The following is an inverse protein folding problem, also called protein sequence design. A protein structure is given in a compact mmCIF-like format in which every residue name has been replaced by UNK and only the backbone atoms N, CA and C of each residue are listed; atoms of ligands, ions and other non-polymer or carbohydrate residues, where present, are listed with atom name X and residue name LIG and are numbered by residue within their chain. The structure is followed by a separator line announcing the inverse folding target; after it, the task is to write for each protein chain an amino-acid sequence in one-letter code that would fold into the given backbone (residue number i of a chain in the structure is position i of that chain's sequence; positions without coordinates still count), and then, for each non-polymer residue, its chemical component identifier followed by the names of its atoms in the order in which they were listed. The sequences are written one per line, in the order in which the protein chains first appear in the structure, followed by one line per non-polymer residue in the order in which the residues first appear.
data_IF_288232235798
#
_entry.id   IF_288232235798
#
_cell.length_a   1.000
_cell.length_b   1.000
_cell.length_c   1.000
_cell.angle_alpha   90.00
_cell.angle_beta   90.00
_cell.angle_gamma   90.00
#
_symmetry.space_group_name_H-M   'P 1'
#
loop_
_entity.id
_entity.type
_entity.pdbx_description
1 polymer ?
#
# COMPACT_ATOMS: atom_id res chain seq x y z
N UNK A 1 -49.79 19.05 43.22
CA UNK A 1 -49.00 17.76 42.88
C UNK A 1 -48.14 17.95 41.12
N UNK A 2 -46.69 18.55 41.04
CA UNK A 2 -46.53 18.01 39.46
C UNK A 2 -45.05 18.24 39.63
N UNK A 3 -44.35 17.08 39.77
CA UNK A 3 -42.81 16.81 39.52
C UNK A 3 -42.41 17.23 38.52
N UNK A 4 -41.35 18.06 38.52
CA UNK A 4 -40.47 18.73 37.04
C UNK A 4 -39.30 17.47 37.80
N UNK A 5 -39.61 16.45 36.98
CA UNK A 5 -37.90 15.81 36.76
C UNK A 5 -37.53 15.61 35.62
N UNK A 6 -36.02 16.84 35.85
CA UNK A 6 -35.36 17.13 34.68
C UNK A 6 -34.88 15.71 34.03
N UNK A 7 -34.79 15.63 32.59
CA UNK A 7 -34.30 14.89 31.79
C UNK A 7 -32.68 15.43 31.45
N UNK A 8 -31.88 15.19 32.11
CA UNK A 8 -30.58 15.75 31.86
C UNK A 8 -30.24 14.64 30.53
N UNK A 9 -30.14 14.82 29.95
CA UNK A 9 -29.55 13.84 28.82
C UNK A 9 -27.92 14.70 28.55
N UNK A 10 -27.10 14.07 29.23
CA UNK A 10 -25.58 14.14 29.32
C UNK A 10 -25.54 13.14 28.03
N UNK A 11 -25.16 14.16 27.17
CA UNK A 11 -24.00 13.51 25.92
C UNK A 11 -22.73 13.32 26.34
N UNK A 12 -22.50 12.09 26.78
CA UNK A 12 -21.27 11.64 27.24
C UNK A 12 -20.05 11.67 25.59
N UNK A 13 -19.44 12.53 25.12
CA UNK A 13 -18.46 12.18 24.39
C UNK A 13 -17.45 10.98 24.88
N UNK A 14 -17.66 9.90 24.48
CA UNK A 14 -16.77 8.44 24.98
C UNK A 14 -15.38 8.35 23.66
N UNK A 15 -14.75 9.41 24.15
CA UNK A 15 -13.11 9.07 23.66
C UNK A 15 -12.69 8.21 23.65
N UNK A 16 -13.13 7.75 22.79
CA UNK A 16 -12.30 5.88 22.23
C UNK A 16 -10.59 6.59 21.83
N UNK A 17 -9.90 6.51 23.02
CA UNK A 17 -8.59 6.45 23.01
C UNK A 17 -8.07 5.39 22.15
N UNK A 18 -7.99 5.33 21.03
CA UNK A 18 -7.45 4.36 20.21
C UNK A 18 -6.16 3.51 20.86
N UNK A 19 -6.07 2.61 21.45
CA UNK A 19 -5.03 1.98 22.38
C UNK A 19 -4.46 0.67 21.08
N UNK A 20 -3.34 1.30 19.91
CA UNK A 20 -3.25 0.62 19.48
C UNK A 20 -1.50 0.17 19.62
N UNK A 21 -1.33 -0.88 19.78
CA UNK A 21 -0.15 -1.62 20.36
C UNK A 21 0.93 -1.30 19.76
N UNK A 22 1.83 0.31 20.05
CA UNK A 22 3.02 1.25 19.61
C UNK A 22 4.11 -0.28 19.33
N UNK A 23 4.69 -0.97 18.37
CA UNK A 23 5.74 -1.26 17.46
C UNK A 23 7.14 -0.25 17.92
N UNK A 24 7.86 -1.15 18.37
CA UNK A 24 9.02 -0.46 18.26
C UNK A 24 10.03 -0.93 16.40
N UNK A 25 10.40 -0.03 16.36
CA UNK A 25 10.93 -0.55 15.16
C UNK A 25 12.81 -0.72 14.84
N UNK A 26 12.86 -1.64 14.61
CA UNK A 26 14.46 -1.53 14.35
C UNK A 26 14.89 -1.93 12.39
N UNK A 27 16.10 -0.95 12.01
CA UNK A 27 16.18 -1.43 10.65
C UNK A 27 17.93 -1.96 10.31
N UNK A 28 17.79 -2.88 9.75
CA UNK A 28 19.08 -3.30 9.34
C UNK A 28 19.59 -3.49 7.72
N UNK A 29 20.47 -2.25 7.13
CA UNK A 29 20.87 -2.67 5.89
C UNK A 29 21.67 -3.85 5.49
N UNK A 30 21.18 -4.82 4.59
CA UNK A 30 21.84 -6.35 3.99
C UNK A 30 22.08 -7.01 5.44
N UNK A 31 21.43 -7.30 6.68
CA UNK A 31 21.47 -7.97 7.61
C UNK A 31 22.57 -9.33 7.44
N UNK A 32 23.62 -9.12 8.07
CA UNK A 32 24.29 -10.16 7.99
C UNK A 32 25.04 -10.37 7.01
N UNK A 33 25.31 -9.49 6.16
CA UNK A 33 25.80 -9.63 4.77
C UNK A 33 27.42 -9.58 4.45
N UNK A 34 27.99 -8.59 5.32
CA UNK A 34 29.27 -7.74 5.62
C UNK A 34 29.55 -7.31 4.21
N UNK A 35 31.12 -7.51 4.10
CA UNK A 35 31.57 -6.77 2.99
C UNK A 35 30.76 -6.61 1.33
N UNK A 36 30.97 -8.66 1.05
CA UNK A 36 30.27 -8.79 -0.08
C UNK A 36 29.11 -8.12 -0.43
N UNK A 37 28.41 -7.51 0.23
CA UNK A 37 27.09 -7.02 -0.12
C UNK A 37 27.57 -5.11 -0.63
N UNK A 38 28.66 -4.99 0.14
CA UNK A 38 29.11 -3.53 -0.37
C UNK A 38 29.52 -3.37 -1.62
N UNK A 39 30.46 -4.66 -2.24
CA UNK A 39 31.10 -4.71 -3.45
C UNK A 39 30.60 -4.69 -4.33
N UNK A 40 29.39 -5.26 -4.06
CA UNK A 40 28.36 -5.93 -5.12
C UNK A 40 27.06 -4.80 -4.84
N UNK A 41 27.06 -3.45 -4.63
CA UNK A 41 26.06 -2.37 -4.42
C UNK A 41 24.67 -2.98 -3.87
N UNK A 42 24.46 -4.21 -3.77
CA UNK A 42 23.08 -4.20 -3.44
C UNK A 42 22.38 -3.83 -2.40
N UNK A 43 20.84 -3.99 -2.36
CA UNK A 43 20.34 -3.33 -0.94
C UNK A 43 19.10 -4.46 -1.11
N UNK A 44 19.29 -4.66 0.12
CA UNK A 44 17.71 -5.68 0.87
C UNK A 44 18.10 -5.29 1.93
N UNK A 45 16.97 -4.52 2.06
CA UNK A 45 16.74 -3.45 4.05
C UNK A 45 15.52 -3.88 4.72
N UNK A 46 16.03 -4.36 5.86
CA UNK A 46 15.31 -5.02 6.75
C UNK A 46 14.62 -4.68 7.81
N UNK A 47 13.73 -4.42 8.17
CA UNK A 47 12.61 -3.26 8.83
C UNK A 47 12.38 -4.58 9.74
N UNK A 48 12.16 -4.09 10.89
CA UNK A 48 11.45 -5.45 12.28
C UNK A 48 10.93 -4.12 13.17
N UNK A 49 9.39 -4.84 13.16
CA UNK A 49 8.11 -4.25 13.71
C UNK A 49 8.18 -4.90 14.87
N UNK A 50 8.80 -4.90 16.85
CA UNK A 50 8.08 -5.40 17.02
C UNK A 50 7.38 -5.07 18.27
N UNK A 51 6.12 -6.22 18.20
CA UNK A 51 5.17 -5.73 19.53
C UNK A 51 4.90 -6.71 20.76
N UNK A 52 4.09 -6.65 21.33
CA UNK A 52 3.96 -7.49 22.81
C UNK A 52 4.29 -8.92 22.58
N UNK A 53 3.75 -9.23 21.83
CA UNK A 53 3.69 -10.73 21.11
C UNK A 53 3.78 -11.38 20.10
N UNK A 54 4.19 -10.52 19.24
CA UNK A 54 4.65 -10.74 17.73
C UNK A 54 5.90 -9.72 17.27
N UNK A 55 6.52 -10.41 16.14
CA UNK A 55 6.59 -9.24 15.54
C UNK A 55 6.79 -9.98 13.62
N UNK A 56 7.07 -8.15 13.03
CA UNK A 56 6.71 -7.85 11.82
C UNK A 56 8.08 -8.00 11.27
N UNK A 57 8.38 -8.90 9.96
CA UNK A 57 9.49 -8.37 9.84
C UNK A 57 9.64 -8.52 8.28
N UNK A 58 9.85 -7.62 8.03
CA UNK A 58 9.70 -6.88 6.37
C UNK A 58 10.98 -6.47 5.52
N UNK A 59 11.10 -7.08 4.42
CA UNK A 59 12.09 -7.53 3.48
C UNK A 59 12.02 -6.55 2.47
N UNK A 60 12.39 -5.32 1.71
CA UNK A 60 12.60 -4.47 1.37
C UNK A 60 13.37 -4.87 0.27
N UNK A 61 13.47 -5.60 -0.91
CA UNK A 61 14.40 -5.95 -2.06
C UNK A 61 14.70 -5.26 -2.88
N UNK A 62 16.10 -4.99 -3.19
CA UNK A 62 16.23 -4.44 -5.29
C UNK A 62 17.50 -4.94 -5.52
N UNK A 63 17.73 -6.27 -5.35
CA UNK A 63 18.95 -6.71 -5.60
C UNK A 63 18.51 -7.29 -7.48
N UNK A 64 17.40 -7.43 -7.84
CA UNK A 64 17.15 -8.02 -8.73
C UNK A 64 15.93 -6.84 -9.44
N UNK A 65 14.70 -6.67 -8.67
CA UNK A 65 13.67 -6.02 -8.42
C UNK A 65 13.06 -5.63 -7.45
N UNK A 66 12.61 -4.32 -7.27
CA UNK A 66 11.60 -3.93 -6.24
C UNK A 66 10.81 -5.35 -5.99
N UNK A 67 10.73 -5.95 -4.11
CA UNK A 67 10.01 -6.75 -3.81
C UNK A 67 9.88 -6.42 -2.58
N UNK A 68 8.46 -6.91 -1.34
CA UNK A 68 8.50 -6.98 -0.38
C UNK A 68 8.28 -8.32 0.04
N UNK A 69 8.86 -8.67 1.32
CA UNK A 69 8.56 -10.33 1.75
C UNK A 69 8.20 -9.60 3.01
N UNK A 70 6.74 -9.76 3.90
CA UNK A 70 6.41 -9.93 5.02
C UNK A 70 6.40 -11.16 5.83
N UNK A 71 6.56 -11.02 7.16
CA UNK A 71 6.72 -12.49 7.72
C UNK A 71 6.13 -12.04 9.49
N UNK A 72 5.08 -13.16 9.73
CA UNK A 72 4.55 -12.65 11.10
C UNK A 72 5.30 -13.56 12.23
N UNK A 73 6.30 -13.12 13.28
CA UNK A 73 6.71 -14.50 14.08
C UNK A 73 6.36 -14.27 15.30
N UNK A 74 6.97 -14.97 16.25
CA UNK A 74 6.97 -14.88 17.68
C UNK A 74 8.09 -13.90 17.98
N UNK A 75 8.04 -13.40 18.92
CA UNK A 75 9.63 -12.57 19.18
C UNK A 75 10.64 -12.96 19.37
N UNK A 76 10.90 -14.13 19.84
CA UNK A 76 12.16 -14.74 19.67
C UNK A 76 12.46 -15.23 18.12
N UNK A 77 12.08 -15.14 17.26
CA UNK A 77 12.65 -15.60 15.42
C UNK A 77 12.90 -14.56 15.51
N UNK A 78 14.13 -15.49 14.48
CA UNK A 78 15.14 -14.22 13.99
C UNK A 78 15.12 -14.58 12.36
N UNK A 79 15.37 -14.05 11.55
CA UNK A 79 16.12 -13.58 9.94
C UNK A 79 17.32 -14.48 10.26
N UNK A 80 17.32 -15.15 8.79
CA UNK A 80 18.50 -15.85 8.49
C UNK A 80 18.80 -16.09 6.90
N UNK A 81 19.54 -15.02 6.24
CA UNK A 81 19.80 -15.11 4.76
C UNK A 81 21.00 -15.79 4.40
N UNK A 82 21.08 -16.62 3.84
CA UNK A 82 22.31 -17.51 2.95
C UNK A 82 22.47 -16.62 2.11
N UNK A 83 23.36 -15.62 2.48
CA UNK A 83 24.04 -14.52 1.23
C UNK A 83 24.28 -15.09 -0.25
N UNK A 84 25.48 -16.15 0.10
CA UNK A 84 26.08 -16.75 -0.82
C UNK A 84 24.61 -17.72 -1.96
N UNK A 85 23.90 -18.11 -1.40
CA UNK A 85 22.35 -18.36 -1.96
C UNK A 85 21.66 -17.44 -2.78
N UNK A 86 21.34 -16.32 -1.73
CA UNK A 86 20.42 -15.30 -2.44
C UNK A 86 20.72 -15.03 -3.11
N UNK A 87 22.49 -14.41 -3.57
CA UNK A 87 23.06 -13.38 -4.63
C UNK A 87 23.08 -14.55 -5.91
N UNK A 88 22.76 -15.77 -5.75
CA UNK A 88 22.76 -16.35 -7.28
C UNK A 88 21.59 -17.10 -7.99
N UNK A 89 20.59 -16.28 -6.56
CA UNK A 89 19.14 -16.36 -6.85
C UNK A 89 18.55 -18.34 -6.47
N UNK A 90 19.52 -18.83 -5.44
CA UNK A 90 19.13 -19.67 -4.74
C UNK A 90 17.43 -19.91 -4.35
N UNK A 91 16.75 -20.75 -4.59
CA UNK A 91 15.09 -21.10 -3.89
C UNK A 91 15.89 -21.65 -2.09
N UNK A 92 14.59 -21.03 -0.93
CA UNK A 92 15.36 -20.92 0.54
C UNK A 92 16.46 -20.69 0.83
N UNK A 93 16.70 -19.70 0.16
CA UNK A 93 18.16 -18.64 0.55
C UNK A 93 17.54 -17.72 1.66
N UNK A 94 16.05 -17.45 2.04
CA UNK A 94 15.67 -16.59 3.13
C UNK A 94 15.21 -17.50 4.00
N UNK A 95 15.43 -17.50 5.27
CA UNK A 95 14.24 -18.08 5.83
C UNK A 95 14.18 -17.74 7.55
N UNK A 96 13.32 -18.32 8.53
CA UNK A 96 13.62 -17.83 10.10
C UNK A 96 13.77 -19.04 10.62
N UNK A 97 14.44 -18.79 11.92
CA UNK A 97 14.80 -19.99 13.09
C UNK A 97 13.43 -20.74 13.39
N UNK A 98 12.24 -19.89 13.33
CA UNK A 98 11.03 -21.00 13.28
C UNK A 98 10.10 -20.90 12.29
N UNK A 99 9.27 -21.65 12.00
CA UNK A 99 8.04 -21.14 10.96
C UNK A 99 7.46 -20.33 11.09
N UNK A 100 7.43 -19.15 10.53
CA UNK A 100 6.59 -18.03 10.55
C UNK A 100 4.96 -18.29 10.59
N UNK A 101 4.08 -17.29 11.34
CA UNK A 101 2.66 -17.77 11.56
C UNK A 101 1.92 -17.21 10.33
N UNK A 102 1.91 -16.38 9.87
CA UNK A 102 2.29 -15.67 8.39
C UNK A 102 2.81 -14.94 7.55
N UNK A 103 2.60 -15.44 6.25
CA UNK A 103 3.43 -14.51 5.41
C UNK A 103 2.90 -14.29 4.13
N UNK A 104 3.46 -12.94 3.77
CA UNK A 104 2.78 -12.17 2.16
C UNK A 104 3.66 -11.96 1.92
N UNK A 105 4.35 -11.90 0.28
CA UNK A 105 4.58 -11.21 -0.49
C UNK A 105 4.30 -10.62 -1.67
N UNK A 106 4.97 -9.50 -2.19
CA UNK A 106 4.88 -8.39 -3.45
C UNK A 106 5.90 -8.20 -3.89
N UNK A 107 5.62 -8.39 -5.44
CA UNK A 107 7.13 -7.79 -6.42
C UNK A 107 6.55 -7.33 -7.78
N UNK A 108 6.90 -6.08 -7.82
CA UNK A 108 7.27 -5.17 -8.97
C UNK A 108 7.56 -6.28 -10.11
N UNK A 109 6.11 -7.04 -10.77
CA UNK A 109 7.38 -7.45 -12.23
C UNK A 109 7.18 -6.77 -13.19
N UNK A 110 6.69 -5.94 -13.91
CA UNK A 110 6.78 -5.45 -15.11
C UNK A 110 6.32 -3.95 -14.61
N UNK A 111 6.53 -2.96 -15.31
CA UNK A 111 6.79 -1.83 -15.46
C UNK A 111 5.55 -1.82 -16.80
N UNK A 112 4.93 -1.27 -17.04
CA UNK A 112 4.17 -1.31 -18.61
C UNK A 112 3.86 0.33 -18.88
N UNK A 113 3.97 0.02 -20.16
CA UNK A 113 4.15 1.88 -21.39
C UNK A 113 2.97 0.99 -22.32
N UNK A 114 1.92 2.33 -22.50
CA UNK A 114 0.71 1.69 -23.56
C UNK A 114 0.84 3.24 -24.03
N UNK A 115 0.61 2.98 -25.17
CA UNK A 115 -0.01 3.95 -26.33
C UNK A 115 -1.66 4.51 -26.04
N UNK A 116 -2.03 4.96 -25.35
CA UNK A 116 -3.34 5.53 -25.19
C UNK A 116 -4.02 6.03 -26.12
N UNK A 117 -4.71 5.24 -26.81
CA UNK A 117 -5.46 5.61 -28.47
C UNK A 117 -6.92 6.53 -28.00
N UNK A 118 -7.55 6.06 -26.99
CA UNK A 118 -8.93 6.48 -26.70
C UNK A 118 -8.63 7.49 -26.00
N UNK A 119 -7.84 7.61 -25.05
CA UNK A 119 -7.75 9.02 -23.75
C UNK A 119 -8.53 8.21 -22.44
N UNK A 120 -8.46 7.46 -21.72
CA UNK A 120 -9.03 6.57 -21.10
C UNK A 120 -8.17 5.84 -20.05
N UNK A 121 -6.86 5.71 -20.18
CA UNK A 121 -6.10 5.01 -19.25
C UNK A 121 -6.05 3.71 -19.20
N UNK A 122 -6.79 2.78 -19.77
CA UNK A 122 -7.06 1.52 -19.90
C UNK A 122 -6.64 0.56 -21.08
N UNK A 123 -5.36 0.06 -20.38
CA UNK A 123 -4.42 -0.56 -20.82
C UNK A 123 -5.10 -2.06 -21.86
N UNK A 124 -6.41 -2.66 -21.35
CA UNK A 124 -7.40 -3.59 -21.92
C UNK A 124 -7.81 -3.26 -23.14
N UNK A 125 -8.01 -2.15 -23.27
CA UNK A 125 -8.08 -1.77 -24.37
C UNK A 125 -7.33 -1.80 -25.52
N UNK A 126 -5.83 -1.45 -25.08
CA UNK A 126 -4.92 -0.70 -26.36
C UNK A 126 -4.54 -2.64 -27.14
N UNK A 127 -4.03 -2.52 -27.73
CA UNK A 127 -3.61 -3.56 -29.22
C UNK A 127 -2.02 -3.81 -28.11
N UNK A 128 -1.77 -5.00 -28.41
CA UNK A 128 -0.56 -5.80 -27.54
C UNK A 128 0.45 -5.33 -28.53
N UNK A 129 0.69 -4.55 -29.03
CA UNK A 129 1.91 -4.45 -30.48
C UNK A 129 1.82 -2.53 -29.80
N UNK A 130 0.82 -2.15 -28.79
CA UNK A 130 0.70 -0.79 -28.42
C UNK A 130 1.20 -0.90 -27.27
N UNK A 131 1.67 -2.29 -26.43
CA UNK A 131 2.13 -2.28 -24.97
C UNK A 131 3.36 -3.04 -25.04
N UNK A 132 4.16 -1.60 -24.40
CA UNK A 132 5.86 -1.91 -24.13
C UNK A 132 5.78 -2.83 -22.48
N UNK A 133 6.88 -3.26 -22.34
CA UNK A 133 6.81 -4.19 -21.06
C UNK A 133 8.59 -4.32 -20.68
N UNK A 134 8.38 -3.34 -19.17
CA UNK A 134 9.66 -3.17 -19.16
C UNK A 134 9.66 -3.52 -17.41
N UNK A 135 11.44 -4.57 -18.17
CA UNK A 135 11.22 -5.27 -16.46
C UNK A 135 12.38 -4.75 -15.51
N UNK A 136 11.67 -5.04 -14.23
CA UNK A 136 12.09 -3.79 -13.57
C UNK A 136 13.95 -4.60 -12.89
N UNK A 137 13.81 -5.72 -13.69
CA UNK A 137 15.58 -6.67 -13.27
C UNK A 137 16.34 -5.71 -14.13
N UNK A 138 15.81 -4.81 -15.47
CA UNK A 138 16.86 -4.23 -16.14
C UNK A 138 17.27 -2.94 -16.20
N UNK A 139 16.40 -2.20 -14.94
CA UNK A 139 17.29 -1.18 -13.99
C UNK A 139 17.71 -0.85 -13.30
N UNK A 140 19.42 -0.25 -13.08
CA UNK A 140 20.24 -0.44 -12.56
C UNK A 140 19.97 0.49 -10.64
N UNK A 141 19.15 -0.35 -10.12
CA UNK A 141 18.67 -0.31 -8.31
C UNK A 141 20.11 0.90 -7.35
N UNK A 142 19.84 2.09 -7.04
CA UNK A 142 20.57 2.34 -6.12
C UNK A 142 20.03 2.78 -4.65
N UNK A 143 20.28 2.73 -3.67
CA UNK A 143 20.24 3.35 -2.33
C UNK A 143 20.37 4.82 -2.71
N UNK A 144 19.73 5.73 -2.71
CA UNK A 144 20.01 7.16 -2.31
C UNK A 144 19.80 7.64 -0.76
N UNK A 145 19.46 6.93 -0.03
CA UNK A 145 19.32 8.11 1.39
C UNK A 145 18.26 6.32 2.11
N UNK A 146 18.65 6.06 3.39
CA UNK A 146 18.31 5.16 4.33
C UNK A 146 18.34 6.78 5.69
N UNK A 147 17.10 6.82 6.30
CA UNK A 147 17.04 6.93 8.00
C UNK A 147 15.54 5.91 8.81
N UNK A 148 16.25 5.51 10.22
CA UNK A 148 15.34 5.55 10.95
C UNK A 148 15.30 5.70 12.55
N UNK A 149 14.86 5.07 13.01
CA UNK A 149 14.98 5.17 14.70
C UNK A 149 13.48 4.30 14.64
N UNK A 150 13.14 4.44 16.65
CA UNK A 150 12.32 3.20 16.88
C UNK A 150 11.06 3.61 16.18
N UNK A 151 10.47 4.75 15.99
CA UNK A 151 9.13 5.26 15.43
C UNK A 151 9.01 5.41 14.19
N UNK A 152 10.04 5.50 13.35
CA UNK A 152 9.81 5.57 11.57
C UNK A 152 11.06 5.53 10.78
N UNK A 153 10.76 4.42 9.61
CA UNK A 153 11.91 3.86 8.97
C UNK A 153 11.52 4.93 7.25
N UNK A 154 12.77 5.19 6.79
CA UNK A 154 12.40 5.34 5.57
C UNK A 154 13.54 4.99 4.84
N UNK A 155 13.25 4.54 3.47
CA UNK A 155 14.51 3.93 2.31
C UNK A 155 14.02 4.65 1.01
N UNK A 156 15.13 5.43 0.70
CA UNK A 156 14.83 5.54 -0.65
C UNK A 156 16.02 5.02 -1.95
N UNK A 157 14.97 4.21 -3.13
CA UNK A 157 15.74 3.62 -4.00
C UNK A 157 15.52 4.07 -5.01
N UNK A 158 16.11 4.25 -6.40
CA UNK A 158 16.27 4.58 -7.69
C UNK A 158 16.41 3.57 -8.56
N UNK A 159 15.73 3.39 -9.50
CA UNK A 159 15.91 2.01 -10.16
C UNK A 159 16.25 3.37 -12.03
N UNK A 160 16.98 3.03 -12.79
CA UNK A 160 18.12 4.14 -13.41
C UNK A 160 18.89 3.42 -14.96
N UNK A 161 18.93 3.90 -15.90
CA UNK A 161 19.51 3.44 -17.00
C UNK A 161 18.89 2.16 -17.28
N UNK A 162 17.98 2.34 -17.82
CA UNK A 162 17.11 0.77 -18.33
C UNK A 162 18.03 0.50 -19.32
N UNK A 163 18.01 -0.65 -19.92
CA UNK A 163 18.92 -1.75 -20.68
C UNK A 163 17.81 -2.96 -20.89
N UNK A 164 17.37 -3.43 -21.61
CA UNK A 164 16.81 -4.77 -22.27
C UNK A 164 17.67 -5.37 -22.96
N UNK A 165 18.83 -6.13 -22.87
CA UNK A 165 19.48 -6.71 -23.64
C UNK A 165 18.71 -7.61 -24.82
N UNK A 166 17.92 -8.23 -24.60
CA UNK A 166 17.11 -9.04 -25.07
C UNK A 166 16.46 -8.61 -26.34
N UNK A 167 15.49 -7.34 -26.20
CA UNK A 167 15.20 -6.50 -27.39
C UNK A 167 16.32 -5.28 -27.71
N UNK A 168 17.08 -5.14 -27.29
CA UNK A 168 17.93 -3.77 -27.36
C UNK A 168 17.49 -2.65 -27.11
N UNK A 169 16.58 -2.39 -26.45
CA UNK A 169 15.97 -1.17 -25.71
C UNK A 169 16.30 -0.59 -24.39
N UNK A 170 16.92 0.62 -24.81
CA UNK A 170 17.57 1.40 -23.64
C UNK A 170 16.15 2.79 -23.45
N UNK A 171 16.19 2.86 -22.02
CA UNK A 171 15.64 4.12 -21.64
C UNK A 171 16.47 5.10 -20.36
N UNK A 172 16.21 6.61 -20.63
CA UNK A 172 16.92 7.33 -20.20
C UNK A 172 15.48 7.67 -18.79
N UNK A 173 15.63 8.36 -17.58
CA UNK A 173 14.76 8.62 -16.83
C UNK A 173 15.14 7.75 -15.48
N UNK A 174 13.75 8.25 -14.35
CA UNK A 174 14.29 7.14 -13.08
C UNK A 174 12.53 6.61 -12.88
N UNK A 175 12.82 5.59 -12.13
CA UNK A 175 11.76 5.06 -11.02
C UNK A 175 12.06 4.85 -9.52
N UNK A 176 11.79 6.40 -8.68
CA UNK A 176 12.04 6.18 -7.64
C UNK A 176 11.01 5.16 -6.97
N UNK A 177 11.15 4.45 -5.61
CA UNK A 177 10.58 4.02 -4.54
C UNK A 177 11.20 4.15 -3.21
N UNK A 178 9.94 5.16 -2.67
CA UNK A 178 10.31 5.40 -0.95
C UNK A 178 9.66 4.42 -0.29
N UNK A 179 10.25 3.70 0.58
CA UNK A 179 9.30 3.08 1.62
C UNK A 179 9.27 3.37 2.88
N UNK A 180 8.26 3.66 3.67
CA UNK A 180 7.87 3.85 4.81
C UNK A 180 7.66 2.57 6.02
N UNK A 181 8.35 2.61 7.08
CA UNK A 181 7.38 1.94 8.12
C UNK A 181 7.01 2.83 9.45
N UNK A 182 6.31 2.32 10.18
CA UNK A 182 5.30 3.23 11.01
C UNK A 182 5.11 2.48 12.32
N UNK A 183 5.09 3.47 13.59
CA UNK A 183 5.11 3.13 14.76
C UNK A 183 3.44 3.08 15.26
N UNK A 184 2.72 3.75 14.53
CA UNK A 184 1.05 4.47 14.92
C UNK A 184 0.54 4.53 14.13
N UNK A 185 -0.98 4.40 14.24
CA UNK A 185 -1.80 4.71 13.40
C UNK A 185 -1.98 6.44 13.29
N UNK A 186 -1.82 6.70 12.18
CA UNK A 186 -1.20 7.95 11.69
C UNK A 186 -1.63 8.37 10.20
N UNK A 187 -1.67 9.44 9.55
CA UNK A 187 -1.54 9.55 8.19
C UNK A 187 -0.41 10.13 7.52
N UNK A 188 0.00 9.42 6.42
CA UNK A 188 1.48 10.19 5.61
C UNK A 188 1.19 11.61 5.62
N UNK A 189 2.30 11.76 5.93
CA UNK A 189 2.78 13.64 5.11
C UNK A 189 2.74 13.58 3.92
N UNK A 190 2.87 12.58 3.09
CA UNK A 190 2.76 12.66 1.75
C UNK A 190 1.45 12.01 0.77
N UNK A 191 1.05 13.30 0.12
CA UNK A 191 -0.42 12.97 -0.53
C UNK A 191 -0.06 11.32 -1.35
N UNK A 192 -1.35 10.82 -1.41
CA UNK A 192 -2.76 10.69 -0.87
C UNK A 192 -3.20 10.80 0.52
N UNK A 193 -1.98 10.78 1.74
CA UNK A 193 -2.46 10.85 2.82
C UNK A 193 -2.42 9.32 3.43
N UNK A 194 -2.01 8.75 2.56
CA UNK A 194 -2.67 7.32 3.19
C UNK A 194 -2.82 6.64 4.66
N UNK A 195 -3.54 6.48 5.37
CA UNK A 195 -3.52 6.42 6.99
C UNK A 195 -3.06 4.73 6.85
N UNK A 196 -1.96 5.02 7.99
CA UNK A 196 -1.07 3.83 7.99
C UNK A 196 -0.91 3.49 9.27
N UNK A 197 -0.57 2.07 9.96
CA UNK A 197 -0.70 1.90 11.53
C UNK A 197 0.53 1.49 11.45
N UNK A 198 0.92 0.53 12.78
CA UNK A 198 2.05 0.14 13.37
C UNK A 198 2.32 -1.70 12.79
N UNK A 199 1.10 -2.18 11.93
CA UNK A 199 0.92 -3.23 11.23
C UNK A 199 1.68 -3.18 9.86
N UNK A 200 1.72 -1.98 9.12
CA UNK A 200 1.34 -1.55 7.81
C UNK A 200 3.19 -0.93 7.51
N UNK A 201 3.31 -0.81 6.39
CA UNK A 201 4.57 -0.11 5.84
C UNK A 201 3.69 0.63 4.45
N UNK A 202 4.41 1.33 4.29
CA UNK A 202 3.72 2.39 2.67
C UNK A 202 5.07 2.32 1.54
N UNK A 203 4.06 1.82 0.62
CA UNK A 203 5.27 2.44 -0.85
C UNK A 203 4.69 3.36 -1.48
N UNK A 204 5.71 4.38 -1.81
CA UNK A 204 5.04 5.33 -2.66
C UNK A 204 6.05 5.30 -4.43
N UNK A 205 6.02 4.71 -5.22
CA UNK A 205 6.33 4.73 -6.64
C UNK A 205 6.37 5.68 -7.62
N UNK A 206 7.41 6.23 -8.01
CA UNK A 206 7.52 7.49 -9.17
C UNK A 206 7.93 7.16 -9.75
N UNK A 207 7.74 7.75 -11.07
CA UNK A 207 7.76 7.60 -12.39
C UNK A 207 8.74 9.11 -13.15
N UNK A 208 9.65 8.89 -13.17
CA UNK A 208 10.62 10.96 -12.96
C UNK A 208 10.97 10.67 -14.60
N UNK A 209 10.52 11.59 -15.40
CA UNK A 209 11.34 11.78 -16.61
C UNK A 209 11.56 10.33 -17.01
N UNK A 210 11.09 9.61 -17.20
CA UNK A 210 11.36 8.14 -17.61
C UNK A 210 10.89 8.53 -19.49
N UNK A 211 11.64 8.17 -20.27
CA UNK A 211 11.57 8.39 -21.51
C UNK A 211 10.59 7.52 -22.40
N UNK A 212 9.58 7.91 -22.65
CA UNK A 212 8.73 7.20 -23.29
C UNK A 212 8.98 6.22 -24.86
N UNK A 213 8.52 5.04 -25.33
CA UNK A 213 8.92 5.08 -26.51
C UNK A 213 8.44 5.67 -27.38
N UNK A 214 9.14 5.99 -28.45
CA UNK A 214 9.14 6.94 -29.70
C UNK A 214 8.31 7.04 -30.86
N UNK A 215 8.02 5.72 -31.02
CA UNK A 215 6.61 5.57 -31.32
C UNK A 215 5.08 5.90 -30.78
N UNK A 216 5.28 6.13 -29.59
CA UNK A 216 3.79 6.05 -28.76
C UNK A 216 3.83 7.81 -28.77
N UNK A 217 2.58 8.17 -28.88
CA UNK A 217 1.98 9.91 -28.95
C UNK A 217 1.34 10.15 -27.88
N UNK A 218 0.74 8.52 -26.92
CA UNK A 218 0.03 9.00 -26.11
C UNK A 218 0.34 8.04 -24.81
N UNK A 219 1.49 7.94 -24.55
CA UNK A 219 1.80 7.23 -23.46
C UNK A 219 1.52 7.62 -22.33
N UNK A 220 1.06 5.80 -21.17
CA UNK A 220 0.65 6.25 -19.95
C UNK A 220 1.33 5.13 -19.39
N UNK A 221 1.43 4.77 -17.76
CA UNK A 221 2.77 3.99 -17.78
C UNK A 221 1.29 3.05 -16.86
N UNK A 222 2.15 2.05 -16.29
CA UNK A 222 1.38 1.06 -14.54
C UNK A 222 2.15 0.45 -14.60
N UNK A 223 1.90 -0.83 -13.63
CA UNK A 223 2.71 -1.57 -13.27
C UNK A 223 1.58 -3.33 -13.01
N UNK A 224 2.63 -4.21 -12.99
CA UNK A 224 2.38 -5.66 -13.40
C UNK A 224 2.40 -5.59 -11.36
N UNK A 225 1.62 -6.23 -10.69
CA UNK A 225 2.71 -7.03 -9.30
C UNK A 225 1.99 -8.23 -8.89
N UNK A 226 2.96 -9.31 -8.63
CA UNK A 226 3.03 -10.94 -8.49
C UNK A 226 2.67 -10.65 -6.78
N UNK A 227 1.64 -11.07 -6.33
CA UNK A 227 1.41 -10.79 -5.14
C UNK A 227 1.33 -12.44 -4.70
N UNK A 228 1.84 -12.81 -3.10
CA UNK A 228 1.99 -14.42 -3.07
C UNK A 228 1.61 -14.26 -1.83
N UNK A 229 0.64 -15.52 -0.77
CA UNK A 229 0.69 -15.71 0.53
C UNK A 229 0.61 -16.86 0.72
N UNK A 230 0.79 -17.38 2.01
CA UNK A 230 1.15 -18.75 2.36
C UNK A 230 -0.38 -19.52 2.26
N UNK A 231 -1.31 -18.42 1.89
CA UNK A 231 -3.02 -19.56 2.05
C UNK A 231 -3.28 -20.30 0.94
N UNK A 232 -4.40 -21.00 1.12
CA UNK A 232 -4.39 -22.09 0.21
C UNK A 232 -5.19 -21.15 -1.07
N UNK A 233 -4.69 -22.22 -2.45
CA UNK A 233 -4.55 -21.23 -3.72
C UNK A 233 -5.73 -21.22 -3.79
N UNK A 234 -6.83 -22.67 -3.79
CA UNK A 234 -8.52 -23.00 -3.69
C UNK A 234 -9.08 -21.24 -3.28
N UNK A 235 -9.06 -20.21 -2.49
CA UNK A 235 -9.38 -19.48 -2.18
C UNK A 235 -8.72 -18.18 -2.97
N UNK A 236 -9.26 -17.05 -3.75
CA UNK A 236 -8.77 -16.10 -4.35
C UNK A 236 -8.28 -15.19 -3.12
N UNK A 237 -7.64 -13.90 -3.71
CA UNK A 237 -7.78 -12.63 -3.14
C UNK A 237 -9.11 -11.98 -3.46
N UNK A 238 -9.68 -11.13 -2.86
CA UNK A 238 -10.75 -10.04 -2.99
C UNK A 238 -10.08 -8.75 -3.53
N UNK A 239 -10.68 -7.75 -4.11
CA UNK A 239 -10.64 -6.52 -4.08
C UNK A 239 -12.21 -5.93 -3.97
N UNK A 240 -12.05 -4.81 -2.78
CA UNK A 240 -12.96 -4.21 -2.04
C UNK A 240 -12.95 -2.78 -2.39
N UNK A 241 -13.88 -1.98 -2.14
CA UNK A 241 -13.90 -0.82 -2.21
C UNK A 241 -14.76 -0.21 -0.61
N UNK A 242 -14.19 0.81 -0.29
CA UNK A 242 -14.56 1.05 1.02
C UNK A 242 -14.54 2.68 0.31
N UNK A 243 -16.41 3.22 0.42
CA UNK A 243 -17.02 4.48 0.44
C UNK A 243 -16.87 4.98 1.86
N UNK A 244 -16.10 6.25 1.43
CA UNK A 244 -15.95 7.34 2.60
C UNK A 244 -16.74 8.47 2.28
N UNK A 245 -17.50 9.37 3.08
CA UNK A 245 -18.09 10.75 2.46
C UNK A 245 -16.92 11.72 3.55
N UNK A 246 -16.01 11.11 3.66
CA UNK A 246 -14.56 11.82 4.38
C UNK A 246 -13.58 11.78 3.06
N UNK A 247 -13.02 13.01 2.51
CA UNK A 247 -12.31 13.69 2.34
C UNK A 247 -10.91 14.79 2.62
N UNK A 248 -11.08 14.79 3.76
CA UNK A 248 -10.40 15.45 4.83
C UNK A 248 -8.93 15.57 4.52
N UNK A 249 -8.79 14.33 4.38
CA UNK A 249 -7.18 13.67 3.90
C UNK A 249 -6.74 14.13 2.50
N UNK A 250 -7.65 13.23 1.39
CA UNK A 250 -7.53 13.85 0.16
C UNK A 250 -8.75 13.62 -1.11
N UNK A 251 -8.89 15.56 -0.96
CA UNK A 251 -9.82 16.24 -1.34
C UNK A 251 -10.57 15.70 -2.63
N UNK A 252 -11.38 15.04 -2.69
CA UNK A 252 -12.26 14.73 -4.09
C UNK A 252 -12.40 13.28 -3.94
N UNK A 253 -11.07 12.78 -3.16
CA UNK A 253 -11.28 11.25 -3.08
C UNK A 253 -11.87 10.48 -2.37
N UNK A 254 -13.14 9.83 -2.58
CA UNK A 254 -14.54 9.17 -1.34
C UNK A 254 -14.19 7.70 -1.40
N UNK A 255 -13.20 7.00 -1.94
CA UNK A 255 -12.68 5.38 -1.84
C UNK A 255 -11.46 5.36 -1.32
N UNK A 256 -11.28 3.98 -1.34
CA UNK A 256 -10.41 3.51 -0.76
C UNK A 256 -10.49 2.07 -1.66
N UNK A 257 -9.56 1.68 -2.18
CA UNK A 257 -9.27 0.00 -2.50
C UNK A 257 -8.16 -0.84 -1.60
N UNK A 258 -8.80 -1.76 -1.68
CA UNK A 258 -8.29 -2.53 -0.71
C UNK A 258 -8.09 -4.37 -0.85
N UNK A 259 -6.88 -4.63 -1.28
CA UNK A 259 -6.96 -6.36 -1.79
C UNK A 259 -6.63 -6.81 -0.57
N UNK A 260 -7.20 -8.19 -0.16
CA UNK A 260 -7.44 -8.33 1.05
C UNK A 260 -6.92 -10.34 0.49
N UNK A 261 -6.34 -11.01 1.46
CA UNK A 261 -5.66 -12.07 1.11
C UNK A 261 -6.94 -12.69 2.04
N UNK A 262 -7.32 -14.60 1.79
CA UNK A 262 -8.28 -14.90 2.52
C UNK A 262 -7.91 -14.84 4.29
N UNK A 263 -9.28 -14.38 5.12
CA UNK A 263 -8.20 -14.44 6.00
C UNK A 263 -9.02 -15.77 6.56
N UNK A 264 -8.06 -16.32 7.61
CA UNK A 264 -7.90 -17.54 8.59
C UNK A 264 -7.58 -16.88 10.11
N UNK A 265 -8.23 -18.29 10.69
CA UNK A 265 -8.08 -18.52 12.13
C UNK A 265 -6.41 -18.66 12.49
N UNK A 266 -5.71 -18.89 13.31
CA UNK A 266 -4.33 -18.92 13.61
C UNK A 266 -4.83 -19.19 15.27
N UNK A 267 -3.56 -19.24 15.95
CA UNK A 267 -3.32 -19.80 16.97
C UNK A 267 -4.77 -20.47 18.04
N UNK A 268 -5.09 -21.99 17.30
CA UNK A 268 -6.20 -22.30 17.54
C UNK A 268 -7.70 -21.52 17.83
N UNK A 269 -7.59 -20.70 16.71
CA UNK A 269 -8.78 -20.27 16.97
C UNK A 269 -9.22 -18.76 17.18
N UNK A 270 -8.34 -17.80 17.86
CA UNK A 270 -8.03 -17.02 18.86
C UNK A 270 -7.65 -15.66 18.16
N UNK A 271 -7.07 -15.77 16.78
CA UNK A 271 -6.18 -14.41 16.01
C UNK A 271 -6.24 -14.66 14.72
N UNK A 272 -7.06 -13.46 14.27
CA UNK A 272 -6.97 -13.55 12.46
C UNK A 272 -6.11 -13.11 12.54
N UNK A 273 -5.76 -14.09 10.90
CA UNK A 273 -4.63 -13.07 9.89
C UNK A 273 -5.36 -13.14 8.80
N UNK A 274 -4.72 -12.34 8.12
CA UNK A 274 -5.11 -11.68 6.86
C UNK A 274 -3.86 -10.93 6.58
N UNK A 275 -3.21 -10.81 5.21
CA UNK A 275 -2.55 -9.27 4.99
C UNK A 275 -3.58 -8.84 3.67
N UNK A 276 -3.11 -7.20 3.36
CA UNK A 276 -3.89 -6.79 2.89
C UNK A 276 -2.59 -5.73 1.73
N UNK A 277 -3.32 -5.11 0.99
CA UNK A 277 -2.99 -3.98 -0.32
C UNK A 277 -3.89 -3.26 -0.12
N UNK A 278 -3.67 -1.77 -0.21
CA UNK A 278 -4.68 -0.42 0.41
C UNK A 278 -3.80 0.60 -0.39
N UNK A 279 -4.90 1.08 -1.63
CA UNK A 279 -4.55 2.60 -2.11
C UNK A 279 -5.54 3.50 -2.09
N UNK A 280 -5.14 4.63 -2.51
CA UNK A 280 -7.02 5.86 -2.56
C UNK A 280 -6.19 5.55 -4.74
N UNK A 281 -7.56 5.56 -5.24
CA UNK A 281 -7.14 5.25 -6.98
C UNK A 281 -7.13 6.47 -7.41
N UNK A 282 -5.98 7.44 -7.06
CA UNK A 282 -5.58 8.72 -7.28
C UNK A 282 -3.82 8.78 -7.47
N UNK A 283 -3.32 9.41 -8.66
CA UNK A 283 -2.36 9.47 -8.67
C UNK A 283 -1.71 10.92 -8.99
N UNK A 284 -0.57 11.41 -8.59
CA UNK A 284 -0.27 12.73 -9.34
C UNK A 284 0.38 13.07 -10.53
N UNK A 285 0.78 13.94 -11.29
CA UNK A 285 0.91 14.29 -12.54
C UNK A 285 2.44 15.37 -12.28
N UNK A 286 2.46 15.31 -11.11
CA UNK A 286 3.20 16.58 -10.18
C UNK A 286 3.90 16.35 -9.17
N UNK A 287 5.45 16.58 -8.62
CA UNK A 287 5.88 16.38 -7.38
C UNK A 287 5.53 17.28 -6.44
N UNK A 288 4.33 18.13 -6.20
CA UNK A 288 4.10 19.00 -5.46
C UNK A 288 2.38 18.30 -4.86
N UNK A 289 2.10 17.15 -5.71
CA UNK A 289 0.88 16.44 -5.85
C UNK A 289 -0.26 17.32 -5.30
N UNK A 290 -0.75 18.40 -5.70
CA UNK A 290 -1.60 19.41 -6.01
C UNK A 290 -3.02 18.47 -6.46
N UNK A 291 -3.95 18.62 -5.76
CA UNK A 291 -5.34 18.23 -6.07
C UNK A 291 -5.46 17.92 -7.87
N UNK A 292 -4.93 19.56 -8.17
CA UNK A 292 -4.86 20.17 -9.55
C UNK A 292 -4.32 19.49 -10.57
N UNK A 293 -3.88 18.58 -9.96
CA UNK A 293 -2.21 17.88 -10.98
C UNK A 293 -2.81 16.19 -10.24
N UNK A 294 -4.21 16.02 -9.86
CA UNK A 294 -4.37 14.68 -9.92
C UNK A 294 -5.36 13.88 -11.18
N UNK A 295 -4.86 12.86 -11.29
CA UNK A 295 -5.36 11.72 -12.22
C UNK A 295 -5.80 10.42 -11.70
N UNK A 296 -6.35 9.51 -12.48
CA UNK A 296 -6.59 8.47 -11.79
C UNK A 296 -5.83 7.25 -11.87
N UNK A 297 -6.14 6.16 -10.86
CA UNK A 297 -5.48 4.90 -10.70
C UNK A 297 -6.72 3.80 -10.99
N UNK A 298 -6.02 3.00 -12.22
CA UNK A 298 -6.94 2.16 -12.76
C UNK A 298 -6.57 0.55 -12.45
N UNK A 299 -7.05 0.12 -11.70
CA UNK A 299 -6.84 -1.43 -11.29
C UNK A 299 -7.74 -2.12 -12.00
N UNK A 300 -7.15 -3.68 -12.01
CA UNK A 300 -7.68 -4.66 -12.84
C UNK A 300 -7.99 -6.18 -12.13
N UNK A 301 -8.50 -7.10 -13.09
CA UNK A 301 -8.92 -7.88 -12.18
C UNK A 301 -7.49 -9.01 -12.09
N UNK A 302 -7.65 -9.16 -10.67
CA UNK A 302 -6.75 -10.74 -10.36
C UNK A 302 -6.73 -11.83 -11.37
N UNK A 303 -5.35 -12.09 -11.66
CA UNK A 303 -5.09 -13.51 -12.29
C UNK A 303 -3.97 -14.51 -11.78
N UNK A 304 -4.37 -15.63 -11.49
CA UNK A 304 -3.89 -16.35 -11.32
C UNK A 304 -2.98 -16.78 -11.89
N UNK A 305 -1.25 -16.55 -11.30
CA UNK A 305 -0.15 -17.04 -11.43
C UNK A 305 0.04 -18.57 -11.17
N UNK A 306 1.23 -19.02 -11.55
CA UNK A 306 1.86 -20.77 -11.22
C UNK A 306 3.14 -20.52 -10.81
N UNK A 307 3.93 -19.11 -11.17
CA UNK A 307 5.31 -19.34 -10.81
C UNK A 307 5.89 -17.85 -10.62
N UNK A 308 6.82 -18.13 -9.72
CA UNK A 308 7.72 -17.12 -9.21
C UNK A 308 9.18 -17.06 -9.83
N UNK A 309 9.67 -15.65 -10.70
CA UNK A 309 10.32 -15.95 -11.33
C UNK A 309 11.71 -15.87 -10.13
N UNK A 310 12.91 -16.46 -11.08
CA UNK A 310 13.75 -16.83 -10.07
C UNK A 310 14.41 -15.71 -9.55
N UNK A 311 13.93 -14.63 -10.08
CA UNK A 311 14.85 -13.32 -9.72
C UNK A 311 14.42 -12.45 -8.69
N UNK A 312 13.82 -13.05 -8.12
CA UNK A 312 12.51 -12.52 -7.26
C UNK A 312 12.80 -12.35 -5.20
N UNK A 313 12.82 -11.90 -4.61
CA UNK A 313 12.98 -12.36 -3.34
C UNK A 313 11.75 -13.43 -2.74
N UNK A 314 10.70 -13.38 -3.63
CA UNK A 314 9.62 -14.46 -3.34
C UNK A 314 10.12 -15.80 -3.70
N UNK A 315 10.66 -15.65 -4.47
CA UNK A 315 11.58 -17.21 -4.65
C UNK A 315 12.75 -17.65 -3.83
N UNK A 316 13.10 -16.60 -3.15
CA UNK A 316 14.38 -16.79 -2.88
C UNK A 316 13.74 -17.15 -1.45
N UNK A 317 12.70 -17.21 -1.03
CA UNK A 317 11.87 -17.20 0.13
C UNK A 317 10.80 -19.06 -0.50
N UNK A 318 9.76 -18.43 -1.08
CA UNK A 318 9.08 -19.38 -1.55
C UNK A 318 9.21 -20.22 -2.36
N UNK A 319 10.46 -20.24 -3.46
CA UNK A 319 10.99 -20.91 -4.34
C UNK A 319 10.85 -22.46 -4.30
N UNK A 320 10.62 -23.35 -3.39
CA UNK A 320 10.98 -24.79 -2.76
C UNK A 320 9.46 -25.11 -2.68
N UNK A 321 8.23 -24.45 -2.60
CA UNK A 321 6.64 -24.90 -1.79
C UNK A 321 5.30 -24.39 -2.81
N UNK A 322 5.62 -24.68 -4.00
CA UNK A 322 5.07 -23.46 -5.18
C UNK A 322 3.29 -23.89 -5.01
N UNK A 323 3.19 -25.27 -4.83
CA UNK A 323 2.05 -26.02 -5.41
C UNK A 323 0.70 -25.68 -4.52
N UNK A 324 1.13 -24.74 -3.03
CA UNK A 324 0.23 -24.60 -1.89
C UNK A 324 -0.45 -23.24 -1.70
N UNK A 325 0.66 -22.61 -2.57
CA UNK A 325 0.63 -20.78 -2.23
C UNK A 325 -0.18 -20.38 -3.27
N UNK A 326 -1.12 -19.41 -2.98
CA UNK A 326 -1.91 -18.38 -3.08
C UNK A 326 -1.57 -17.71 -3.82
N UNK A 327 -1.09 -17.79 -5.26
CA UNK A 327 -0.24 -16.81 -5.92
C UNK A 327 -1.24 -15.73 -7.22
N UNK A 328 -1.27 -14.51 -7.25
CA UNK A 328 -1.97 -13.89 -8.36
C UNK A 328 -1.40 -12.59 -8.66
N UNK A 329 -1.82 -12.19 -10.02
CA UNK A 329 -1.67 -10.66 -10.75
C UNK A 329 -2.05 -10.22 -10.16
N UNK A 330 -1.83 -8.72 -10.28
CA UNK A 330 -2.77 -7.62 -10.90
C UNK A 330 -1.85 -6.16 -11.57
N UNK A 331 -2.55 -5.81 -12.05
CA UNK A 331 -2.19 -4.94 -12.92
C UNK A 331 -2.88 -3.57 -12.14
N UNK A 332 -2.13 -2.55 -12.36
CA UNK A 332 -2.41 -1.18 -12.47
C UNK A 332 -1.89 0.11 -13.37
N UNK A 333 -2.87 0.83 -13.75
CA UNK A 333 -2.35 2.10 -14.63
C UNK A 333 -2.74 3.06 -14.24
N UNK A 334 -1.93 4.16 -14.47
CA UNK A 334 -2.16 5.52 -14.64
C UNK A 334 -2.77 6.33 -15.54
N UNK A 335 -3.49 7.04 -15.54
CA UNK A 335 -4.10 8.34 -15.84
C UNK A 335 -5.84 8.08 -16.36
N UNK A 336 -6.43 9.75 -16.22
CA UNK A 336 -7.78 9.67 -16.98
C UNK A 336 -7.51 10.35 -18.00
N UNK A 337 -9.14 10.36 -18.91
CA UNK A 337 -9.42 11.20 -20.01
C UNK A 337 -8.46 12.79 -19.54
N UNK A 338 -8.56 13.54 -20.66
CA UNK A 338 -7.62 14.86 -20.53
C UNK A 338 -6.92 15.14 -19.89
N UNK A 339 -6.09 14.25 -18.89
CA UNK A 339 -4.63 14.59 -17.97
C UNK A 339 -3.63 15.22 -19.10
N UNK A 340 -3.57 14.90 -20.33
CA UNK A 340 -2.51 14.90 -21.43
C UNK A 340 -1.49 14.12 -21.18
N UNK A 341 -1.29 12.62 -20.64
CA UNK A 341 -0.74 11.56 -20.61
C UNK A 341 0.18 11.69 -19.77
N UNK A 342 1.32 11.01 -19.71
CA UNK A 342 2.83 10.83 -19.18
C UNK A 342 3.35 12.18 -19.73
N UNK A 343 3.36 12.20 -20.63
CA UNK A 343 4.56 13.34 -21.36
C UNK A 343 3.84 14.75 -21.19
N UNK A 344 2.84 15.11 -20.81
CA UNK A 344 2.66 16.56 -20.10
C UNK A 344 3.63 17.16 -19.03
N UNK A 345 4.02 15.56 -18.62
CA UNK A 345 4.42 16.52 -16.97
C UNK A 345 5.97 15.56 -16.87
N UNK A 346 6.01 14.43 -17.72
CA UNK A 346 6.90 13.20 -17.51
C UNK A 346 7.24 12.72 -15.60
N UNK A 347 5.89 12.75 -15.29
CA UNK A 347 5.66 12.20 -13.87
C UNK A 347 4.25 11.84 -13.65
N UNK A 348 4.88 10.57 -12.82
CA UNK A 348 3.10 9.99 -12.17
C UNK A 348 3.88 9.19 -10.51
N UNK A 349 2.95 9.26 -10.28
CA UNK A 349 2.85 8.77 -8.57
C UNK A 349 1.62 7.49 -8.58
N UNK A 350 2.51 6.78 -7.58
CA UNK A 350 1.33 5.71 -6.84
C UNK A 350 1.57 5.24 -5.86
N UNK A 351 0.74 5.42 -4.56
CA UNK A 351 1.06 4.79 -3.12
C UNK A 351 0.15 3.88 -3.10
N UNK A 352 1.08 2.95 -2.02
CA UNK A 352 -0.08 2.33 -1.45
C UNK A 352 0.91 1.24 -0.08
N UNK A 353 -0.55 0.60 0.46
CA UNK A 353 0.06 0.37 1.86
C UNK A 353 0.22 -1.61 1.68
N UNK A 354 0.65 -1.67 2.30
CA UNK A 354 1.49 -3.35 2.68
C UNK A 354 1.28 -3.80 4.04
N UNK A 355 0.32 -4.18 4.14
CA UNK A 355 -0.13 -4.43 6.18
C UNK A 355 -0.54 -5.88 6.16
N UNK A 356 -0.71 -6.28 7.61
CA UNK A 356 -0.59 -7.39 8.40
C UNK A 356 -1.80 -7.37 8.77
N UNK A 357 -3.18 -7.90 9.07
CA UNK A 357 -4.49 -7.92 9.71
C UNK A 357 -5.22 -7.20 8.96
N UNK A 358 -6.27 -6.23 9.64
CA UNK A 358 -7.60 -5.47 9.38
C UNK A 358 -7.02 -4.15 8.79
N UNK A 359 -7.17 -3.54 7.43
CA UNK A 359 -6.60 -2.52 7.03
C UNK A 359 -7.53 -1.42 7.68
N UNK A 360 -6.85 -0.14 8.29
CA UNK A 360 -7.50 0.95 9.26
C UNK A 360 -8.42 1.35 8.67
N UNK A 361 -9.65 1.75 9.62
CA UNK A 361 -10.77 2.68 8.54
C UNK A 361 -10.68 4.08 8.89
N UNK A 362 -10.87 4.80 8.14
CA UNK A 362 -10.84 6.05 8.05
C UNK A 362 -12.14 6.82 9.30
N UNK A 363 -11.50 7.81 9.80
CA UNK A 363 -12.14 8.45 10.93
C UNK A 363 -12.04 9.52 10.79
N UNK A 364 -13.35 10.91 11.04
CA UNK A 364 -13.79 12.02 10.76
C UNK A 364 -12.88 12.59 12.30
N UNK A 365 -11.99 13.36 11.62
CA UNK A 365 -11.45 14.18 12.92
C UNK A 365 -12.18 14.58 14.27
N UNK A 366 -11.96 15.09 14.80
CA UNK A 366 -12.87 15.42 16.06
C UNK A 366 -13.06 16.91 15.91
N UNK A 367 -12.53 17.76 14.82
CA UNK A 367 -13.17 19.30 14.27
C UNK A 367 -14.21 19.00 13.07
N UNK A 368 -14.36 17.98 12.01
CA UNK A 368 -15.22 17.91 11.49
C UNK A 368 -16.49 17.25 12.50
N UNK A 369 -16.62 15.70 13.08
CA UNK A 369 -17.34 15.76 13.82
C UNK A 369 -17.77 16.78 15.12
N UNK A 370 -16.97 17.80 15.25
CA UNK A 370 -17.52 19.09 16.23
C UNK A 370 -18.42 19.79 15.16
N UNK A 371 -18.32 20.24 14.20
CA UNK A 371 -18.37 21.15 13.39
C UNK A 371 -20.15 20.25 12.51
N UNK A 372 -20.39 19.39 12.32
CA UNK A 372 -21.36 18.38 12.16
C UNK A 372 -22.34 18.56 12.96
N UNK A 373 -21.89 18.10 14.42
CA UNK A 373 -22.63 18.34 15.29
C UNK A 373 -22.88 19.55 15.82
N UNK A 374 -22.96 20.33 15.69
CA UNK A 374 -23.14 22.36 15.76
C UNK A 374 -23.80 22.46 14.64
N UNK A 375 -23.36 22.04 13.16
CA UNK A 375 -23.92 22.40 12.18
C UNK A 375 -25.42 21.62 12.29
N UNK A 376 -25.98 20.41 12.37
CA UNK A 376 -26.87 19.98 12.41
C UNK A 376 -27.68 19.50 13.60
N UNK A 377 -26.70 19.52 14.74
CA UNK A 377 -27.18 19.41 16.30
C UNK A 377 -28.09 20.77 16.87
N UNK A 378 -27.57 21.85 16.32
CA UNK A 378 -28.49 23.23 16.83
C UNK A 378 -29.66 23.32 16.31
N UNK A 379 -29.97 23.23 14.90
CA UNK A 379 -31.06 23.47 14.36
C UNK A 379 -31.95 22.22 15.11
N UNK A 380 -31.88 21.31 15.10
CA UNK A 380 -32.41 19.79 15.44
C UNK A 380 -33.12 19.91 16.82
N UNK A 381 -32.29 20.48 17.96
CA UNK A 381 -32.58 21.55 19.20
C UNK A 381 -33.81 22.48 19.25
N UNK A 382 -33.24 23.05 18.07
CA UNK A 382 -34.21 24.07 18.11
C UNK A 382 -35.54 23.84 17.77
N UNK A 383 -35.42 23.01 16.12
CA UNK A 383 -36.51 22.26 16.21
C UNK A 383 -37.89 21.50 17.17
N UNK A 384 -36.79 20.68 17.65
CA UNK A 384 -37.56 20.05 18.93
C UNK A 384 -38.27 20.60 19.82
N UNK A 385 -37.47 21.70 20.51
CA UNK A 385 -37.97 22.94 21.10
C UNK A 385 -39.10 23.30 20.83
N UNK A 386 -39.37 24.00 19.54
CA UNK A 386 -40.40 24.31 18.88
C UNK A 386 -41.87 23.83 19.11
N UNK A 387 -41.33 22.28 18.39
CA UNK A 387 -42.11 21.00 18.35
C UNK A 387 -42.96 21.00 19.81
N UNK A 388 -42.07 20.66 20.56
CA UNK A 388 -42.72 20.73 21.94
C UNK A 388 -43.40 21.52 22.81
N UNK A 389 -43.17 23.02 22.33
CA UNK A 389 -43.83 24.28 23.00
C UNK A 389 -45.43 24.44 22.33
N UNK A 390 -45.05 23.90 20.41
CA UNK A 390 -46.31 24.22 19.54
C UNK A 390 -47.64 22.73 20.00
N UNK A 391 -46.84 21.92 20.82
CA UNK A 391 -47.79 20.40 21.21
C UNK A 391 -48.28 20.98 22.71
N UNK A 392 -47.66 21.41 23.07
CA UNK A 392 -48.04 22.23 24.96
C UNK A 392 -48.88 23.07 24.68
N UNK A 393 -48.92 23.68 23.25
CA UNK A 393 -50.07 25.21 23.46
C UNK A 393 -51.42 24.99 22.51
N UNK A 394 -51.50 23.33 22.16
CA UNK A 394 -52.43 22.68 21.68
C UNK A 394 -53.49 22.12 22.39
N UNK A 395 -52.38 21.59 23.46
CA UNK A 395 -53.09 20.69 24.64
C UNK A 395 -53.62 21.45 25.36
N UNK A 396 -52.92 22.55 25.25
CA UNK A 396 -53.57 23.80 26.35
C UNK A 396 -55.26 24.46 26.05
N UNK A 397 -55.13 24.26 24.69
CA UNK A 397 -56.56 25.18 23.96
C UNK A 397 -57.16 24.20 23.65
N UNK A 398 -57.24 22.74 23.84
CA UNK A 398 -58.17 21.89 23.64
C UNK A 398 -58.50 21.71 25.02
#
# INVERSE_FOLDING_TARGET
MWNWRYAVIVLGILVESCVGSRRILFSELNPGCGAKCTELNVTTFYLRAQGPNDTLHYLWDFVQRPGILLAVTANSVKLNISWDDYLINQPKSISFTQEPVYTFGVSIEKVLEFDDANDNGHVDTVPDEKVNILRPENFVWSRKSEQGNENFVELHMNGENYYDPMKNISRRGNIRVVLNGFCSLEHSDVMPHMLHSENSTQVDFIIENLEPNKTFTRSRFGMELLIVSQESPQVPMSIDFKKSLDDEHTPGIFEVVELRTPWKLINKGIEEAEAYLQWRPVSYTTSDRDVTSSTDVIHYQLRNCSNIDKKSILYAYYGGHRADLLMEKINITIGSSGDGFYTKTNYSTWTFIVGYGTPPDEQFSYLVIMILSIGVGLPVLIMSVAAFYACVRRLRTS
#
